data_IF_217427545994
#
_entry.id   IF_217427545994
#
_cell.length_a   1.000
_cell.length_b   1.000
_cell.length_c   1.000
_cell.angle_alpha   90.00
_cell.angle_beta   90.00
_cell.angle_gamma   90.00
#
_symmetry.space_group_name_H-M   'P 1'
#
loop_
_entity.id
_entity.type
_entity.pdbx_description
1 polymer ?
#
# COMPACT_ATOMS: atom_id res chain seq x y z
N UNK A 1 -3.90 -10.12 -34.20
CA UNK A 1 -4.45 -9.64 -32.84
C UNK A 1 -3.30 -9.74 -31.99
N UNK A 2 -2.69 -8.30 -31.48
CA UNK A 2 -1.27 -8.19 -30.61
C UNK A 2 -2.17 -8.48 -28.91
N UNK A 3 -1.53 -9.36 -28.71
CA UNK A 3 -1.64 -9.94 -27.43
C UNK A 3 -0.91 -8.84 -26.69
N UNK A 4 -1.83 -7.77 -26.06
CA UNK A 4 -1.18 -6.53 -25.16
C UNK A 4 -0.51 -7.37 -23.68
N UNK A 5 0.38 -8.17 -23.96
CA UNK A 5 1.16 -8.46 -22.11
C UNK A 5 1.01 -7.59 -21.41
N UNK A 6 -0.16 -7.47 -20.76
CA UNK A 6 -0.75 -6.53 -19.40
C UNK A 6 0.80 -7.49 -18.34
N UNK A 7 1.88 -6.62 -18.35
CA UNK A 7 2.61 -7.05 -17.21
C UNK A 7 1.63 -6.61 -16.30
N UNK A 8 2.10 -7.59 -15.35
CA UNK A 8 1.55 -7.65 -13.70
C UNK A 8 2.18 -6.99 -13.00
N UNK A 9 2.18 -5.83 -12.49
CA UNK A 9 3.50 -4.66 -12.01
C UNK A 9 2.31 -5.12 -9.79
N UNK A 10 3.47 -5.74 -9.41
CA UNK A 10 3.48 -5.37 -7.88
C UNK A 10 3.73 -4.08 -6.97
N UNK A 11 2.69 -3.75 -5.99
CA UNK A 11 3.00 -2.75 -5.67
C UNK A 11 2.76 -2.47 -4.18
N UNK A 12 3.15 -1.51 -3.39
CA UNK A 12 2.92 -2.15 -2.25
C UNK A 12 2.83 -0.55 -1.65
N UNK A 13 1.51 -0.58 -0.76
CA UNK A 13 1.08 0.38 -0.56
C UNK A 13 1.00 0.55 0.90
N UNK A 14 1.52 1.85 1.57
CA UNK A 14 1.30 1.74 2.79
C UNK A 14 0.23 3.25 2.71
N UNK A 15 -0.78 2.81 3.72
CA UNK A 15 -2.48 3.70 4.49
C UNK A 15 -1.84 4.12 6.05
N UNK A 16 -1.82 5.34 6.24
CA UNK A 16 -2.37 5.84 7.33
C UNK A 16 -3.85 6.84 7.60
N UNK A 17 -4.06 6.20 8.75
CA UNK A 17 -5.70 6.48 9.07
C UNK A 17 -5.37 6.95 9.96
N UNK A 18 -6.07 8.29 10.03
CA UNK A 18 -5.88 8.72 11.93
C UNK A 18 -7.16 9.18 11.85
N UNK A 19 -7.85 9.20 13.22
CA UNK A 19 -9.43 9.21 13.68
C UNK A 19 -10.24 8.57 12.85
N UNK A 20 -10.27 8.14 12.23
CA UNK A 20 -10.85 6.95 11.18
C UNK A 20 -11.06 7.65 9.38
N UNK A 21 -9.82 9.00 9.96
CA UNK A 21 -9.87 9.28 8.13
C UNK A 21 -8.63 9.43 7.43
N UNK A 22 -8.49 8.32 6.00
CA UNK A 22 -7.22 8.28 5.40
C UNK A 22 -6.76 9.81 5.05
N UNK A 23 -5.31 10.15 5.90
CA UNK A 23 -4.41 10.94 5.90
C UNK A 23 -3.09 10.56 5.06
N UNK A 24 -3.06 9.63 4.37
CA UNK A 24 -1.71 9.52 3.55
C UNK A 24 -1.64 8.26 2.99
N UNK A 25 -1.26 8.02 1.47
CA UNK A 25 -1.02 6.99 1.53
C UNK A 25 -0.17 7.13 0.50
N UNK A 26 1.61 5.97 0.37
CA UNK A 26 2.13 5.92 -0.33
C UNK A 26 2.49 5.07 -1.09
N UNK A 27 2.92 4.73 -2.76
CA UNK A 27 2.79 3.90 -2.97
C UNK A 27 4.64 3.66 -3.50
N UNK A 28 4.90 2.22 -3.15
CA UNK A 28 6.23 1.74 -3.35
C UNK A 28 6.55 0.16 -4.21
N UNK A 29 7.37 0.38 -4.93
CA UNK A 29 7.80 -0.62 -5.88
C UNK A 29 8.71 -1.79 -5.04
N UNK A 30 9.36 -1.31 -3.72
CA UNK A 30 10.14 -2.35 -2.84
C UNK A 30 9.64 -2.22 -2.07
N UNK A 31 9.04 -4.13 -1.81
CA UNK A 31 8.68 -4.19 0.27
C UNK A 31 9.36 -3.29 1.02
N UNK A 32 11.07 -3.69 0.97
CA UNK A 32 11.25 -3.30 1.88
C UNK A 32 11.65 -1.58 2.52
N UNK A 33 11.20 -1.07 1.44
CA UNK A 33 11.20 0.31 1.53
C UNK A 33 9.82 0.39 1.61
N UNK A 34 8.82 0.07 1.40
CA UNK A 34 6.97 0.14 2.19
C UNK A 34 7.31 -0.24 3.41
N UNK A 35 8.12 -1.75 4.14
CA UNK A 35 7.76 -2.11 5.39
C UNK A 35 8.71 -1.29 5.92
N UNK A 36 9.65 -0.28 5.73
CA UNK A 36 10.68 0.51 6.21
C UNK A 36 9.92 1.73 6.52
N UNK A 37 9.13 2.38 5.69
CA UNK A 37 8.53 3.64 5.92
C UNK A 37 7.29 3.51 6.31
N UNK A 38 6.31 2.23 6.93
CA UNK A 38 5.34 1.92 7.75
C UNK A 38 5.53 1.99 9.32
N UNK A 39 6.69 1.33 9.61
CA UNK A 39 7.43 1.25 10.27
C UNK A 39 8.26 2.75 10.77
N UNK A 40 8.60 3.62 9.98
CA UNK A 40 9.26 4.90 10.69
C UNK A 40 7.73 5.81 10.64
N UNK A 41 6.25 5.77 10.22
CA UNK A 41 5.45 6.50 9.80
C UNK A 41 4.83 5.75 11.72
N UNK A 42 4.65 4.75 11.78
CA UNK A 42 4.19 4.25 12.75
C UNK A 42 4.82 4.64 14.42
N UNK A 43 5.27 5.17 14.19
CA UNK A 43 5.82 5.64 15.64
C UNK A 43 5.15 6.89 16.08
N UNK A 44 4.68 7.61 15.07
CA UNK A 44 3.73 9.21 15.10
C UNK A 44 2.61 9.05 15.21
N UNK A 45 1.81 7.37 15.96
CA UNK A 45 0.45 7.17 15.28
C UNK A 45 -0.20 7.18 17.32
N UNK A 46 -1.13 7.73 17.41
CA UNK A 46 -1.67 7.10 18.76
C UNK A 46 -2.42 6.14 18.57
N UNK A 47 -1.52 4.96 19.21
CA UNK A 47 -2.35 3.53 19.37
C UNK A 47 -3.99 3.35 19.28
N UNK A 48 -4.84 4.17 20.16
CA UNK A 48 -6.00 4.22 20.53
C UNK A 48 -6.99 4.37 19.77
N UNK A 49 -6.43 4.93 18.64
CA UNK A 49 -7.75 5.80 17.38
C UNK A 49 -7.00 5.97 16.07
N UNK A 50 -5.85 6.10 16.05
CA UNK A 50 -4.86 6.10 15.04
C UNK A 50 -4.17 4.31 14.35
N UNK A 51 -4.69 4.27 13.00
CA UNK A 51 -4.11 2.98 12.27
C UNK A 51 -3.31 3.07 11.06
N UNK A 52 -2.45 2.30 10.64
CA UNK A 52 -1.87 1.89 9.61
C UNK A 52 -1.67 0.60 8.96
N UNK A 53 -1.71 0.75 7.54
CA UNK A 53 -1.01 -0.99 7.17
C UNK A 53 -1.02 -0.80 5.75
N UNK A 54 0.01 -1.99 5.58
CA UNK A 54 0.70 -2.15 4.32
C UNK A 54 0.12 -3.03 3.40
N UNK A 55 -0.58 -2.58 2.30
CA UNK A 55 -1.27 -3.68 1.45
C UNK A 55 0.07 -4.14 0.00
N UNK A 56 0.15 -5.24 -0.64
CA UNK A 56 0.08 -5.51 -1.38
C UNK A 56 -1.02 -6.11 -2.78
N UNK A 57 -0.72 -4.41 -4.11
CA UNK A 57 -1.14 -4.52 -4.86
C UNK A 57 -1.04 -4.89 -6.13
N UNK A 58 -1.13 -5.75 -7.09
CA UNK A 58 -0.85 -6.42 -8.50
C UNK A 58 -2.27 -5.38 -9.63
N UNK A 59 -1.16 -5.02 -9.97
CA UNK A 59 -1.81 -4.25 -11.19
C UNK A 59 -1.43 -4.93 -12.09
N UNK A 60 -2.63 -4.71 -13.26
CA UNK A 60 -2.89 -5.65 -13.95
C UNK A 60 -3.19 -6.94 -14.30
N UNK A 61 -3.26 -7.54 -12.67
CA UNK A 61 -4.40 -8.74 -12.88
C UNK A 61 -5.60 -8.72 -12.84
N UNK A 62 -5.96 -9.37 -13.67
CA UNK A 62 -8.01 -8.98 -14.14
C UNK A 62 -8.23 -9.82 -12.27
N UNK A 63 -8.96 -9.18 -11.62
CA UNK A 63 -9.77 -9.91 -10.62
C UNK A 63 -10.23 -10.93 -10.58
N UNK A 64 -10.68 -11.80 -10.20
CA UNK A 64 -11.97 -12.55 -10.26
C UNK A 64 -12.96 -12.43 -10.43
N UNK A 65 -13.73 -13.14 -10.93
CA UNK A 65 -15.37 -12.34 -11.14
C UNK A 65 -15.73 -13.54 -10.24
#
# INVERSE_FOLDING_TARGET
MIARNKSIETVWVVVVVKGGFPVSVEVHRDRKIAKQRERFLSKDLREAYDEIGLFKIEIGAQAPD
#
